data_IF_692228613302
#
_entry.id   IF_692228613302
#
_cell.length_a   1.000
_cell.length_b   1.000
_cell.length_c   1.000
_cell.angle_alpha   90.00
_cell.angle_beta   90.00
_cell.angle_gamma   90.00
#
_symmetry.space_group_name_H-M   'P 1'
#
loop_
_entity.id
_entity.type
_entity.pdbx_description
1 polymer ?
#
# COMPACT_ATOMS: atom_id res chain seq x y z
N UNK A 1 -20.35 4.60 19.77
CA UNK A 1 -21.03 4.46 18.45
C UNK A 1 -19.89 4.36 17.04
N UNK A 2 -19.96 3.48 16.47
CA UNK A 2 -19.09 2.74 14.79
C UNK A 2 -19.84 3.64 13.98
N UNK A 3 -19.31 4.70 13.99
CA UNK A 3 -19.89 5.63 12.75
C UNK A 3 -19.74 4.54 11.24
N UNK A 4 -21.20 4.87 11.06
CA UNK A 4 -21.21 3.42 9.60
C UNK A 4 -20.46 4.09 8.42
N UNK A 5 -19.48 3.41 8.38
CA UNK A 5 -18.72 3.95 6.93
C UNK A 5 -19.46 4.27 5.76
N UNK A 6 -20.00 5.00 5.02
CA UNK A 6 -21.03 5.16 3.50
C UNK A 6 -20.16 4.32 2.94
N UNK A 7 -20.95 3.35 2.27
CA UNK A 7 -20.59 2.03 1.28
C UNK A 7 -19.37 2.45 0.24
N UNK A 8 -20.14 3.94 -0.67
CA UNK A 8 -19.09 4.42 -1.47
C UNK A 8 -17.51 4.86 -1.53
N UNK A 9 -17.46 4.85 -0.13
CA UNK A 9 -16.13 5.27 0.75
C UNK A 9 -15.15 3.93 0.96
N UNK A 10 -16.04 2.83 1.25
CA UNK A 10 -15.32 2.08 1.50
C UNK A 10 -14.82 0.73 -0.16
N UNK A 11 -15.70 1.23 -1.09
CA UNK A 11 -15.64 0.40 -2.03
C UNK A 11 -14.59 1.27 -2.66
N UNK A 12 -14.49 3.21 -3.20
CA UNK A 12 -13.48 3.83 -3.00
C UNK A 12 -11.74 3.33 -2.67
N UNK A 13 -11.98 3.06 -1.02
CA UNK A 13 -10.50 2.76 -0.51
C UNK A 13 -10.46 1.21 -1.10
N UNK A 14 -11.23 -0.04 -0.97
CA UNK A 14 -11.01 -1.13 -1.41
C UNK A 14 -10.14 -1.35 -2.92
N UNK A 15 -10.86 -0.58 -3.64
CA UNK A 15 -10.33 -0.37 -4.94
C UNK A 15 -8.99 0.52 -4.96
N UNK A 16 -8.84 1.10 -4.91
CA UNK A 16 -7.34 2.10 -4.87
C UNK A 16 -6.42 0.69 -4.20
N UNK A 17 -6.41 0.62 -2.66
CA UNK A 17 -5.72 -0.66 -2.05
C UNK A 17 -5.47 -1.85 -3.27
N UNK A 18 -6.18 -2.21 -3.95
CA UNK A 18 -6.11 -2.84 -4.90
C UNK A 18 -5.44 -2.90 -6.49
N UNK A 19 -4.97 -1.58 -6.14
CA UNK A 19 -4.79 -0.62 -7.44
C UNK A 19 -3.06 -0.80 -7.14
N UNK A 20 -2.98 -0.87 -6.09
CA UNK A 20 -1.26 -1.18 -6.04
C UNK A 20 -0.78 -2.44 -6.47
N UNK A 21 -1.40 -3.60 -6.29
CA UNK A 21 -0.91 -4.52 -7.17
C UNK A 21 -0.99 -4.50 -8.91
N UNK A 22 -1.62 -3.58 -9.27
CA UNK A 22 -1.42 -3.66 -10.89
C UNK A 22 -0.43 -2.57 -11.33
N UNK A 23 0.05 -1.57 -10.52
CA UNK A 23 1.01 -0.73 -10.77
C UNK A 23 2.15 -1.48 -10.89
N UNK A 24 2.61 -2.34 -10.12
CA UNK A 24 3.97 -2.67 -10.75
C UNK A 24 5.13 -2.79 -9.64
N UNK A 25 6.44 -3.05 -9.73
CA UNK A 25 7.18 -3.00 -8.88
C UNK A 25 7.89 -1.47 -8.67
N UNK A 26 8.76 -1.02 -7.43
CA UNK A 26 9.25 0.40 -7.57
C UNK A 26 9.39 0.96 -8.21
N UNK A 27 10.77 0.16 -8.76
CA UNK A 27 11.47 0.31 -9.78
C UNK A 27 10.68 1.06 -11.19
N UNK A 28 9.26 0.46 -11.37
CA UNK A 28 8.51 0.79 -12.45
C UNK A 28 8.33 2.10 -12.27
N UNK A 29 7.90 2.02 -10.90
CA UNK A 29 7.10 3.76 -10.71
C UNK A 29 7.88 4.41 -10.78
N UNK A 30 9.29 4.73 -10.16
CA UNK A 30 10.57 5.73 -9.68
C UNK A 30 10.90 6.08 -10.83
N UNK A 31 10.60 6.70 -12.19
CA UNK A 31 11.23 7.15 -13.00
C UNK A 31 12.35 7.85 -13.19
N UNK A 32 12.61 8.72 -12.06
CA UNK A 32 13.94 9.78 -11.85
C UNK A 32 14.86 8.94 -10.80
N UNK A 33 14.33 7.88 -10.70
CA UNK A 33 14.97 7.00 -9.28
C UNK A 33 15.36 7.66 -8.34
N UNK A 34 14.80 8.44 -7.71
CA UNK A 34 15.12 9.60 -6.45
C UNK A 34 14.61 8.89 -5.29
N UNK A 35 14.27 7.49 -5.54
CA UNK A 35 13.41 6.79 -4.12
C UNK A 35 12.42 7.28 -3.79
N UNK A 36 11.52 7.50 -4.59
CA UNK A 36 10.20 8.16 -3.94
C UNK A 36 9.35 8.57 -5.10
N UNK A 37 7.94 7.79 -4.58
CA UNK A 37 7.57 7.44 -5.76
C UNK A 37 5.99 9.12 -5.26
N UNK A 38 5.73 9.53 -6.61
CA UNK A 38 4.97 11.08 -6.24
C UNK A 38 4.06 10.56 -7.01
N UNK A 39 3.20 12.19 -6.73
CA UNK A 39 1.67 12.27 -7.24
C UNK A 39 1.95 11.89 -9.00
N UNK A 40 2.80 12.66 -9.60
CA UNK A 40 3.02 12.50 -11.20
C UNK A 40 3.88 11.14 -11.79
N UNK A 41 4.35 10.14 -10.89
CA UNK A 41 4.44 8.71 -11.25
C UNK A 41 3.45 7.79 -11.16
N UNK A 42 2.54 8.42 -10.04
CA UNK A 42 1.28 7.67 -10.20
C UNK A 42 0.57 7.83 -11.10
N UNK A 43 0.22 8.67 -11.93
CA UNK A 43 -0.21 9.69 -12.65
C UNK A 43 -0.03 8.60 -14.16
N UNK A 44 1.29 8.92 -14.29
CA UNK A 44 2.07 8.73 -15.44
C UNK A 44 1.46 7.27 -15.62
N UNK A 45 1.93 6.13 -14.66
CA UNK A 45 2.24 4.85 -14.84
C UNK A 45 0.50 4.46 -14.87
N UNK A 46 -0.70 4.98 -13.75
CA UNK A 46 -2.08 4.88 -14.26
C UNK A 46 -2.19 5.32 -15.78
N UNK A 47 -1.69 5.90 -16.50
CA UNK A 47 -2.32 6.64 -17.63
C UNK A 47 -1.05 5.44 -18.85
N UNK A 48 -0.18 5.06 -18.35
CA UNK A 48 0.15 3.81 -19.03
C UNK A 48 -0.32 2.58 -18.87
N UNK A 49 -0.78 1.90 -17.78
CA UNK A 49 -2.06 0.71 -17.79
C UNK A 49 -3.26 0.76 -18.27
N UNK A 50 -3.91 1.76 -18.09
CA UNK A 50 -5.39 2.11 -17.99
C UNK A 50 -5.85 3.13 -18.63
N UNK A 51 -4.69 3.93 -19.73
CA UNK A 51 -5.09 4.79 -20.62
C UNK A 51 -5.20 6.24 -19.68
N UNK A 52 -5.18 7.69 -21.16
CA UNK A 52 -5.46 8.65 -20.65
C UNK A 52 -6.75 8.96 -19.90
N UNK A 53 -7.79 8.05 -19.77
CA UNK A 53 -9.14 8.81 -18.79
C UNK A 53 -9.02 8.68 -17.09
N UNK A 54 -8.00 8.19 -16.79
CA UNK A 54 -8.07 7.89 -14.89
C UNK A 54 -8.59 9.14 -14.54
N UNK A 55 -9.78 9.47 -13.89
CA UNK A 55 -9.28 10.71 -13.51
C UNK A 55 -8.46 11.33 -12.32
N UNK A 56 -8.46 12.45 -12.39
CA UNK A 56 -6.94 12.99 -11.02
C UNK A 56 -7.20 12.42 -9.52
N UNK A 57 -8.95 12.28 -9.08
CA UNK A 57 -9.05 11.85 -7.97
C UNK A 57 -8.76 10.22 -7.66
N UNK A 58 -8.34 9.70 -8.57
CA UNK A 58 -7.99 7.91 -8.51
C UNK A 58 -6.88 8.10 -7.97
N UNK A 59 -6.38 8.94 -8.79
CA UNK A 59 -4.42 9.20 -8.66
C UNK A 59 -4.25 9.91 -7.41
N UNK A 60 -5.20 10.37 -6.58
CA UNK A 60 -5.31 10.88 -5.05
C UNK A 60 -5.77 9.70 -3.98
N UNK A 61 -6.37 9.48 -4.28
CA UNK A 61 -7.26 8.03 -3.59
C UNK A 61 -5.93 7.13 -3.35
N UNK A 62 -5.35 6.76 -4.60
CA UNK A 62 -4.45 5.57 -4.67
C UNK A 62 -2.65 5.94 -3.67
N UNK A 63 -2.70 7.38 -4.09
CA UNK A 63 -1.37 7.73 -3.28
C UNK A 63 -2.12 7.86 -1.71
N UNK A 64 -2.88 8.91 -1.36
CA UNK A 64 -3.22 8.59 0.35
C UNK A 64 -3.97 7.30 0.88
N UNK A 65 -3.53 6.58 0.55
CA UNK A 65 -4.20 4.72 0.53
C UNK A 65 -2.20 4.58 0.94
N UNK A 66 -1.81 4.97 0.45
CA UNK A 66 -0.17 4.09 0.50
C UNK A 66 0.54 5.35 1.68
N UNK A 67 0.46 6.57 1.42
CA UNK A 67 1.40 7.47 1.74
C UNK A 67 0.77 7.03 3.48
N UNK A 68 1.75 7.06 4.55
CA UNK A 68 1.25 6.43 5.71
C UNK A 68 1.63 7.57 6.27
N UNK A 69 2.52 8.55 6.25
CA UNK A 69 3.81 9.39 6.65
C UNK A 69 2.77 11.16 6.43
N UNK A 70 1.72 10.85 5.34
CA UNK A 70 1.53 12.25 5.21
C UNK A 70 2.37 13.25 4.64
N UNK A 71 3.64 12.61 4.02
CA UNK A 71 4.68 13.45 3.05
C UNK A 71 4.10 14.16 1.81
N UNK A 72 3.18 13.39 1.10
CA UNK A 72 2.58 13.45 0.14
C UNK A 72 3.85 12.31 -1.12
N UNK A 73 4.89 12.02 -0.31
CA UNK A 73 5.40 10.83 -1.50
C UNK A 73 5.13 9.37 -1.04
N UNK A 74 5.92 8.48 -1.84
CA UNK A 74 5.48 7.55 -0.97
C UNK A 74 6.96 6.76 -1.62
N UNK A 75 7.46 5.61 -0.21
CA UNK A 75 8.52 5.16 -0.02
C UNK A 75 8.49 3.84 -0.36
N UNK A 76 9.94 3.19 -0.45
CA UNK A 76 9.63 1.72 -0.80
C UNK A 76 8.99 0.59 0.87
N UNK A 77 8.78 1.84 1.67
CA UNK A 77 8.61 0.76 3.05
C UNK A 77 6.92 0.91 3.11
N UNK A 78 6.44 2.30 2.58
CA UNK A 78 4.75 1.99 2.63
C UNK A 78 4.05 1.72 0.98
N UNK A 79 4.42 1.32 0.07
CA UNK A 79 4.72 0.69 -0.68
C UNK A 79 4.50 -0.50 -0.94
N UNK A 80 5.55 -1.33 0.16
CA UNK A 80 4.80 -2.51 0.67
C UNK A 80 4.14 -2.96 1.65
N UNK A 81 3.67 -1.60 2.52
CA UNK A 81 2.46 -2.09 3.05
C UNK A 81 1.41 -2.19 2.56
N UNK A 82 1.29 -1.12 1.32
CA UNK A 82 0.19 -0.99 0.58
C UNK A 82 -0.27 -2.17 -0.38
N UNK A 83 1.37 -2.73 -1.02
CA UNK A 83 0.94 -3.96 -1.72
C UNK A 83 0.61 -5.40 -0.79
N UNK A 84 0.89 -5.67 0.65
CA UNK A 84 0.93 -6.39 1.28
C UNK A 84 -0.62 -6.41 1.53
N UNK A 85 -1.17 -5.20 2.39
CA UNK A 85 -2.43 -5.03 2.90
C UNK A 85 -3.21 -5.75 1.40
N UNK A 86 -3.07 -4.79 0.13
CA UNK A 86 -3.92 -5.82 -1.13
C UNK A 86 -3.91 -6.82 -1.61
N UNK A 87 -2.85 -7.73 -0.99
CA UNK A 87 -2.58 -8.73 -1.25
C UNK A 87 -3.05 -10.08 -0.27
N UNK A 88 -3.30 -9.35 1.28
CA UNK A 88 -4.31 -9.65 2.37
C UNK A 88 -5.75 -10.02 1.74
N UNK A 89 -6.17 -8.53 1.50
CA UNK A 89 -7.66 -8.65 0.99
C UNK A 89 -7.94 -9.72 0.16
N UNK A 90 -7.05 -9.66 -0.86
CA UNK A 90 -8.07 -10.68 -1.71
C UNK A 90 -7.71 -12.16 -1.22
N UNK A 91 -6.39 -12.50 -0.73
CA UNK A 91 -6.12 -14.13 -0.82
C UNK A 91 -6.15 -14.11 0.93
N UNK A 92 -6.72 -13.67 1.59
CA UNK A 92 -7.09 -13.78 3.21
C UNK A 92 -6.17 -14.35 3.74
N UNK A 93 -4.49 -13.77 4.04
CA UNK A 93 -3.23 -14.65 4.62
C UNK A 93 -3.66 -14.72 5.62
N UNK A 94 -3.54 -16.24 6.04
CA UNK A 94 -3.52 -16.98 7.39
C UNK A 94 -1.82 -15.93 8.34
N UNK A 95 -1.97 -16.35 9.54
CA UNK A 95 -1.12 -15.97 10.50
C UNK A 95 0.54 -16.99 10.01
N UNK A 96 0.05 -18.33 9.55
CA UNK A 96 0.96 -19.26 9.41
C UNK A 96 1.80 -18.76 8.17
N UNK A 97 0.83 -17.85 7.50
CA UNK A 97 1.59 -17.47 5.58
C UNK A 97 1.94 -15.86 6.00
N UNK A 98 1.97 -15.31 7.17
CA UNK A 98 2.49 -14.12 7.13
C UNK A 98 3.64 -13.27 6.58
N UNK A 99 4.72 -14.52 6.68
CA UNK A 99 6.08 -14.37 6.75
C UNK A 99 6.43 -14.38 5.12
N UNK A 100 5.72 -15.53 4.35
CA UNK A 100 5.95 -15.70 3.24
C UNK A 100 5.64 -14.53 2.08
N UNK A 101 4.16 -14.17 2.81
CA UNK A 101 3.54 -13.53 1.74
C UNK A 101 4.09 -11.97 2.02
N UNK A 102 4.70 -11.33 3.31
CA UNK A 102 5.68 -10.57 3.42
C UNK A 102 7.24 -10.30 2.80
N UNK A 103 8.04 -11.58 2.57
CA UNK A 103 8.82 -12.09 1.71
C UNK A 103 8.37 -11.91 -0.07
N UNK A 104 7.50 -12.33 0.04
CA UNK A 104 7.02 -12.14 -1.58
C UNK A 104 6.78 -10.97 -2.18
N UNK A 105 6.45 -9.45 -1.15
CA UNK A 105 6.18 -8.19 -1.24
C UNK A 105 7.05 -7.41 -0.99
N UNK A 106 8.01 -8.19 -0.90
CA UNK A 106 9.76 -7.69 -0.95
C UNK A 106 10.35 -7.49 -1.93
N UNK A 107 9.95 -8.90 -2.57
CA UNK A 107 10.70 -9.50 -3.76
C UNK A 107 9.65 -8.53 -4.68
N UNK A 108 8.67 -8.90 -4.72
CA UNK A 108 7.81 -7.76 -5.71
C UNK A 108 7.69 -6.58 -5.82
N UNK A 109 8.50 -5.93 -4.84
CA UNK A 109 8.52 -4.71 -4.86
C UNK A 109 9.94 -3.66 -5.10
N UNK A 110 10.72 -4.47 -4.24
CA UNK A 110 12.63 -4.64 -4.70
C UNK A 110 13.22 -4.94 -5.46
N UNK A 111 12.44 -6.60 -6.01
CA UNK A 111 13.50 -6.95 -6.44
C UNK A 111 14.88 -8.26 -6.19
N UNK A 112 14.50 -8.22 -4.66
CA UNK A 112 15.15 -8.22 -3.78
C UNK A 112 15.38 -9.70 -3.40
N UNK A 113 16.10 -10.95 -4.03
CA UNK A 113 15.87 -12.51 -3.57
C UNK A 113 15.23 -12.20 -2.06
N UNK A 114 14.64 -13.47 -1.75
CA UNK A 114 14.21 -13.79 -0.60
C UNK A 114 15.11 -14.05 0.42
N UNK A 115 16.67 -14.47 0.33
CA UNK A 115 17.71 -14.48 1.20
C UNK A 115 18.38 -13.67 1.26
N UNK A 116 18.19 -12.33 1.03
CA UNK A 116 19.22 -11.19 1.22
C UNK A 116 18.91 -11.36 2.41
N UNK A 117 20.11 -10.79 3.33
CA UNK A 117 19.75 -10.13 4.84
C UNK A 117 19.52 -8.60 4.81
N UNK A 118 18.72 -8.14 3.25
CA UNK A 118 18.37 -6.68 3.59
C UNK A 118 16.77 -6.89 3.67
N UNK A 119 15.95 -8.58 2.63
CA UNK A 119 15.03 -8.50 3.20
C UNK A 119 14.32 -9.05 4.07
N UNK A 120 15.30 -9.61 5.16
CA UNK A 120 14.85 -9.86 7.05
C UNK A 120 14.61 -8.27 7.29
N UNK A 121 15.25 -7.35 7.34
CA UNK A 121 15.13 -6.12 7.42
C UNK A 121 14.09 -5.26 7.53
N UNK A 122 13.64 -5.58 5.98
CA UNK A 122 12.23 -4.61 5.49
C UNK A 122 11.49 -5.51 5.79
N UNK A 123 11.37 -6.97 5.81
CA UNK A 123 10.40 -7.71 6.79
C UNK A 123 10.06 -7.48 8.08
N UNK A 124 10.45 -7.44 8.65
CA UNK A 124 11.04 -6.41 10.30
C UNK A 124 10.22 -5.09 10.52
N UNK A 125 10.40 -4.24 9.49
CA UNK A 125 10.50 -2.75 9.58
C UNK A 125 9.11 -2.90 8.88
N UNK A 126 8.59 -3.43 7.73
CA UNK A 126 6.95 -3.96 7.27
C UNK A 126 6.12 -4.42 8.45
N UNK A 127 6.35 -5.45 9.17
CA UNK A 127 6.27 -5.86 10.79
C UNK A 127 5.80 -5.21 11.59
N UNK A 128 6.87 -4.36 12.04
CA UNK A 128 6.29 -3.43 13.05
C UNK A 128 5.29 -2.40 12.31
N UNK A 129 5.53 -1.71 10.93
CA UNK A 129 4.78 -1.18 11.07
C UNK A 129 2.86 -1.53 11.00
N UNK A 130 3.00 -2.49 11.01
CA UNK A 130 1.84 -3.25 10.40
C UNK A 130 1.25 -3.38 12.33
N UNK A 131 1.96 -4.45 12.80
CA UNK A 131 1.52 -4.67 14.35
C UNK A 131 1.80 -3.70 15.29
N UNK A 132 0.77 -2.94 15.14
CA UNK A 132 0.10 -2.14 16.00
C UNK A 132 0.10 -2.50 17.65
N UNK A 133 -0.43 -3.33 17.80
CA UNK A 133 -0.68 -4.16 18.85
C UNK A 133 0.46 -4.58 19.95
N UNK A 134 1.74 -5.04 19.05
CA UNK A 134 3.00 -5.70 19.28
C UNK A 134 2.08 -7.01 20.17
N UNK A 135 1.62 -7.55 19.74
CA UNK A 135 0.92 -8.83 19.50
C UNK A 135 1.48 -10.41 19.13
N UNK A 136 2.43 -9.46 17.97
CA UNK A 136 3.38 -10.58 17.27
C UNK A 136 2.53 -11.10 16.16
N UNK A 137 0.98 -11.00 16.08
CA UNK A 137 0.53 -11.46 14.68
C UNK A 137 -0.07 -9.49 13.99
N UNK A 138 -0.61 -9.75 13.25
CA UNK A 138 -1.17 -8.06 12.68
C UNK A 138 -2.50 -8.34 12.00
N UNK A 139 -3.46 -8.31 12.80
CA UNK A 139 -5.06 -8.48 12.17
C UNK A 139 -5.73 -7.55 11.24
N UNK A 140 -6.45 -8.31 10.14
CA UNK A 140 -6.99 -7.70 9.22
C UNK A 140 -7.09 -6.31 9.71
N UNK A 141 -7.90 -5.53 11.01
CA UNK A 141 -8.22 -4.58 11.54
C UNK A 141 -6.82 -3.83 11.51
N UNK A 142 -5.81 -3.82 11.57
CA UNK A 142 -4.51 -3.46 11.85
C UNK A 142 -4.02 -3.00 10.46
N UNK A 143 -3.94 -4.03 9.87
CA UNK A 143 -3.96 -3.98 8.44
C UNK A 143 -4.19 -2.90 7.84
N UNK A 144 -5.34 -2.68 7.81
CA UNK A 144 -6.71 -1.64 7.78
C UNK A 144 -6.27 -0.47 7.99
N UNK A 145 -5.39 -0.64 9.33
CA UNK A 145 -5.49 0.77 9.72
C UNK A 145 -4.49 1.67 9.57
N UNK A 146 -3.13 0.38 9.08
CA UNK A 146 -2.22 0.89 8.06
C UNK A 146 -2.58 1.93 7.20
N UNK A 147 -3.06 1.03 5.90
CA UNK A 147 -3.52 1.66 4.82
C UNK A 147 -4.48 2.36 4.59
N UNK A 148 -5.55 2.66 5.66
CA UNK A 148 -6.30 3.49 6.12
C UNK A 148 -6.58 4.45 7.08
N UNK A 149 -5.57 5.13 6.95
CA UNK A 149 -5.46 6.95 7.59
C UNK A 149 -5.98 8.02 6.88
N UNK A 150 -6.63 7.44 5.58
CA UNK A 150 -7.47 8.89 5.12
C UNK A 150 -7.87 9.85 6.13
N UNK A 151 -7.28 11.07 6.25
CA UNK A 151 -7.74 12.01 6.97
C UNK A 151 -8.94 12.19 6.47
N UNK A 152 -10.24 11.69 7.72
CA UNK A 152 -11.66 12.00 7.35
C UNK A 152 -12.31 13.40 7.50
N UNK A 153 -11.20 14.13 7.32
CA UNK A 153 -11.36 15.71 7.20
C UNK A 153 -11.53 16.72 6.41
N UNK A 154 -11.19 16.06 5.08
CA UNK A 154 -11.35 16.86 3.36
C UNK A 154 -12.28 16.82 2.81
N UNK A 155 -13.12 15.87 2.90
CA UNK A 155 -14.18 15.57 2.47
C UNK A 155 -15.88 15.81 2.85
N UNK A 156 -15.62 16.70 3.36
CA UNK A 156 -17.34 17.47 3.42
C UNK A 156 -17.32 19.09 3.82
N UNK A 157 -16.36 19.67 2.62
CA UNK A 157 -16.56 20.94 2.07
C UNK A 157 -16.66 20.96 1.04
#
# INVERSE_FOLDING_TARGET
QEAAVPAKLLIVQVFSTLLWLQLGSFADLDQDQDGQITREDISNRCHAIFGPQIADLVVDNVLSVADLDGDGSIRPLEMMVAHYSATDLLNHVSNDEEDGALRATVLQVTGYETNDPKVDKLVERVRKLLDTSRDGSFQRDEIRQAVGSIKRQSLLC
#
